data_IF_824086375892
#
_entry.id   IF_824086375892
#
_cell.length_a   1.000
_cell.length_b   1.000
_cell.length_c   1.000
_cell.angle_alpha   90.00
_cell.angle_beta   90.00
_cell.angle_gamma   90.00
#
_symmetry.space_group_name_H-M   'P 1'
#
loop_
_entity.id
_entity.type
_entity.pdbx_description
1 polymer ?
#
# COMPACT_ATOMS: atom_id res chain seq x y z
N UNK A 1 32.43 -14.10 -39.66
CA UNK A 1 32.23 -12.70 -39.52
C UNK A 1 32.85 -11.91 -38.12
N UNK A 2 33.10 -11.13 -38.40
CA UNK A 2 34.21 -10.45 -37.01
C UNK A 2 33.38 -10.71 -35.77
N UNK A 3 34.36 -11.11 -34.82
CA UNK A 3 33.48 -10.68 -33.71
C UNK A 3 33.23 -9.82 -32.31
N UNK A 4 34.30 -8.57 -33.05
CA UNK A 4 33.44 -7.46 -31.99
C UNK A 4 32.40 -6.67 -32.19
N UNK A 5 31.89 -7.04 -33.24
CA UNK A 5 29.76 -6.56 -33.46
C UNK A 5 29.00 -6.74 -32.34
N UNK A 6 29.38 -8.22 -31.78
CA UNK A 6 28.23 -8.99 -31.21
C UNK A 6 28.74 -8.56 -29.47
N UNK A 7 29.76 -7.66 -28.89
CA UNK A 7 29.91 -7.46 -27.98
C UNK A 7 29.48 -6.17 -27.58
N UNK A 8 29.19 -4.98 -28.57
CA UNK A 8 28.42 -3.80 -28.80
C UNK A 8 27.10 -3.80 -28.38
N UNK A 9 26.60 -4.67 -28.86
CA UNK A 9 25.00 -4.77 -28.99
C UNK A 9 24.58 -5.12 -27.66
N UNK A 10 25.52 -6.05 -26.32
CA UNK A 10 24.70 -6.34 -25.13
C UNK A 10 25.68 -5.09 -24.38
N UNK A 11 26.15 -4.06 -24.30
CA UNK A 11 26.47 -2.98 -23.98
C UNK A 11 25.14 -1.63 -24.11
N UNK A 12 24.88 -1.88 -24.86
CA UNK A 12 23.18 -1.16 -25.09
C UNK A 12 21.96 -1.01 -24.45
N UNK A 13 21.71 -2.43 -24.13
CA UNK A 13 20.66 -2.83 -23.57
C UNK A 13 21.04 -2.83 -21.62
N UNK A 14 21.90 -2.02 -21.19
CA UNK A 14 21.84 -2.12 -19.55
C UNK A 14 21.48 -0.75 -19.44
N UNK A 15 21.66 0.32 -20.66
CA UNK A 15 21.48 1.69 -20.66
C UNK A 15 20.18 2.15 -20.46
N UNK A 16 19.14 1.54 -20.85
CA UNK A 16 17.50 1.56 -20.85
C UNK A 16 16.95 0.99 -19.96
N UNK A 17 17.51 0.76 -18.74
CA UNK A 17 16.40 0.66 -17.66
C UNK A 17 16.11 1.56 -17.28
N UNK A 18 14.99 1.97 -17.70
CA UNK A 18 13.87 3.21 -17.00
C UNK A 18 14.44 3.17 -15.38
N UNK A 19 15.43 4.44 -15.36
CA UNK A 19 15.50 4.80 -13.56
C UNK A 19 13.94 5.17 -13.33
N UNK A 20 13.20 4.19 -12.59
CA UNK A 20 12.57 4.06 -11.83
C UNK A 20 12.62 4.97 -10.46
N UNK A 21 12.10 6.26 -11.49
CA UNK A 21 12.28 7.47 -10.57
C UNK A 21 11.21 6.69 -9.24
N UNK A 22 12.41 6.34 -8.08
CA UNK A 22 11.53 6.47 -6.74
C UNK A 22 10.75 8.04 -6.77
N UNK A 23 9.55 7.21 -6.89
CA UNK A 23 8.10 8.16 -6.58
C UNK A 23 8.51 8.96 -5.30
N UNK A 24 8.64 9.64 -5.47
CA UNK A 24 8.85 10.81 -3.91
C UNK A 24 7.80 9.85 -2.57
N UNK A 25 8.59 8.94 -1.88
CA UNK A 25 7.94 8.41 -0.97
C UNK A 25 7.06 10.07 -0.46
N UNK A 26 5.93 9.76 -0.71
CA UNK A 26 5.19 10.61 0.50
C UNK A 26 5.42 11.17 1.43
N UNK A 27 6.09 12.57 1.47
CA UNK A 27 6.42 12.94 2.85
C UNK A 27 5.00 13.26 3.68
N UNK A 28 5.20 12.48 4.97
CA UNK A 28 4.57 12.22 5.89
C UNK A 28 3.30 13.95 6.22
N UNK A 29 2.47 13.87 5.49
CA UNK A 29 1.42 14.54 5.35
C UNK A 29 0.87 14.74 6.90
N UNK A 30 1.02 15.88 7.74
CA UNK A 30 0.14 15.64 8.87
C UNK A 30 -0.52 16.86 8.89
N UNK A 31 -2.04 16.88 9.16
CA UNK A 31 -3.15 17.90 8.97
C UNK A 31 -3.56 17.70 10.74
N UNK A 32 -4.21 18.95 10.96
CA UNK A 32 -4.73 19.16 12.51
C UNK A 32 -5.89 19.30 11.93
N UNK A 33 -6.80 18.49 12.24
CA UNK A 33 -8.06 18.19 12.49
C UNK A 33 -9.12 18.94 13.54
N UNK A 34 -8.90 18.84 15.02
CA UNK A 34 -9.01 19.42 16.10
C UNK A 34 -7.73 20.36 17.06
N UNK A 35 -7.72 20.87 18.28
CA UNK A 35 -6.85 20.92 19.44
C UNK A 35 -6.62 19.63 19.97
N UNK A 36 -5.20 18.98 20.25
CA UNK A 36 -5.27 17.70 20.22
C UNK A 36 -5.45 16.48 19.11
N UNK A 37 -5.97 16.76 18.14
CA UNK A 37 -6.19 15.87 17.00
C UNK A 37 -5.74 16.46 15.91
N UNK A 38 -4.63 14.94 14.97
CA UNK A 38 -4.00 14.83 14.38
C UNK A 38 -4.26 13.56 13.08
N UNK A 39 -4.46 14.03 11.67
CA UNK A 39 -4.71 13.17 10.10
C UNK A 39 -3.17 13.12 10.32
N UNK A 40 -2.28 11.73 10.38
CA UNK A 40 -0.60 11.70 9.55
C UNK A 40 -1.12 10.55 8.74
N UNK A 41 -0.93 11.14 7.34
CA UNK A 41 -0.70 9.95 6.31
C UNK A 41 0.59 8.97 6.14
N UNK A 42 0.04 8.10 6.00
CA UNK A 42 1.53 7.41 6.09
C UNK A 42 2.16 6.10 4.67
N UNK A 43 2.81 5.72 4.96
CA UNK A 43 3.17 5.05 3.27
C UNK A 43 2.49 3.64 3.54
N UNK A 44 1.86 2.79 2.26
CA UNK A 44 1.51 2.02 2.01
C UNK A 44 2.05 0.60 2.61
N UNK A 45 2.97 0.69 3.18
CA UNK A 45 3.47 -0.62 3.08
C UNK A 45 3.27 -0.59 5.70
N UNK A 46 3.69 0.99 5.87
CA UNK A 46 3.28 0.91 6.85
C UNK A 46 1.95 0.88 7.45
N UNK A 47 1.18 1.21 6.86
CA UNK A 47 -0.35 1.26 6.76
C UNK A 47 -0.84 -0.18 7.02
N UNK A 48 0.13 -0.98 5.47
CA UNK A 48 -0.58 -2.12 5.86
C UNK A 48 -0.49 -2.90 7.10
N UNK A 49 0.95 -2.83 7.67
CA UNK A 49 1.53 -3.49 8.75
C UNK A 49 0.64 -2.58 10.11
N UNK A 50 -0.19 -1.48 9.61
CA UNK A 50 -1.12 -1.42 11.19
C UNK A 50 -2.20 -2.01 10.96
N UNK A 51 -2.82 -2.49 10.14
CA UNK A 51 -3.90 -2.60 9.46
C UNK A 51 -3.92 -4.73 10.03
N UNK A 52 -2.52 -5.33 9.91
CA UNK A 52 -2.04 -6.42 9.98
C UNK A 52 -2.77 -6.54 11.02
N UNK A 53 -2.44 -5.83 12.35
CA UNK A 53 -2.85 -6.04 13.96
C UNK A 53 -4.51 -5.92 14.36
N UNK A 54 -4.43 -6.97 15.17
CA UNK A 54 -6.16 -6.82 15.61
C UNK A 54 -6.36 -5.99 16.80
N UNK A 55 -7.42 -4.86 16.31
CA UNK A 55 -7.86 -4.10 17.22
C UNK A 55 -8.83 -4.17 18.05
N UNK A 56 -9.00 -3.34 18.99
CA UNK A 56 -10.66 -3.84 19.97
C UNK A 56 -11.79 -3.99 18.92
N UNK A 57 -11.76 -3.41 18.31
CA UNK A 57 -12.95 -3.22 17.19
C UNK A 57 -12.79 -4.86 16.47
N UNK A 58 -11.81 -5.45 15.74
CA UNK A 58 -11.75 -6.04 14.97
C UNK A 58 -12.21 -7.34 15.75
N UNK A 59 -11.56 -7.79 17.64
CA UNK A 59 -11.88 -8.86 18.31
C UNK A 59 -13.53 -8.31 18.72
N UNK A 60 -13.97 -7.51 18.52
CA UNK A 60 -15.38 -7.52 18.82
C UNK A 60 -16.17 -8.15 17.56
N UNK A 61 -15.87 -8.33 16.36
CA UNK A 61 -16.48 -8.76 14.90
C UNK A 61 -16.90 -10.01 15.14
N UNK A 62 -18.36 -10.40 15.02
CA UNK A 62 -18.52 -11.82 14.96
C UNK A 62 -18.21 -12.14 13.49
N UNK A 63 -18.06 -14.05 13.68
CA UNK A 63 -18.06 -14.82 12.52
C UNK A 63 -18.90 -14.14 11.34
N UNK A 64 -20.01 -13.51 11.26
CA UNK A 64 -21.36 -13.22 10.44
C UNK A 64 -20.78 -12.17 10.06
N UNK A 65 -20.41 -11.14 10.43
CA UNK A 65 -19.40 -9.48 10.41
C UNK A 65 -18.66 -9.89 9.31
N UNK A 66 -17.55 -10.67 9.79
CA UNK A 66 -16.43 -10.90 8.98
C UNK A 66 -16.63 -11.87 7.75
N UNK A 67 -18.02 -12.71 7.32
CA UNK A 67 -17.95 -13.19 6.22
C UNK A 67 -19.12 -11.78 5.59
N UNK A 68 -19.32 -11.23 6.00
CA UNK A 68 -20.66 -10.26 4.98
C UNK A 68 -19.44 -8.94 4.66
N UNK A 69 -18.41 -9.14 5.27
CA UNK A 69 -17.26 -7.82 4.88
C UNK A 69 -16.48 -8.42 3.32
N UNK A 70 -16.49 -9.53 3.74
CA UNK A 70 -15.53 -10.05 2.83
C UNK A 70 -16.25 -10.95 1.76
N UNK A 71 -17.46 -10.24 1.76
CA UNK A 71 -18.67 -11.11 0.83
C UNK A 71 -18.43 -12.62 0.47
N UNK A 72 -18.10 -13.58 1.62
CA UNK A 72 -17.61 -14.76 1.62
C UNK A 72 -18.62 -16.02 1.68
N UNK A 73 -19.18 -17.00 1.19
CA UNK A 73 -20.00 -17.96 1.39
C UNK A 73 -19.45 -18.73 2.09
N UNK A 74 -17.98 -18.80 2.59
CA UNK A 74 -17.15 -19.51 3.76
C UNK A 74 -16.90 -18.98 4.73
N UNK A 75 -16.55 -19.48 5.76
CA UNK A 75 -16.09 -19.98 7.04
C UNK A 75 -14.68 -18.60 7.16
N UNK A 76 -14.96 -17.45 7.12
CA UNK A 76 -13.61 -16.40 7.12
C UNK A 76 -12.91 -16.28 9.01
N UNK A 77 -11.43 -16.78 8.70
CA UNK A 77 -11.10 -16.47 9.78
C UNK A 77 -10.89 -14.88 10.57
N UNK A 78 -10.77 -14.75 11.40
CA UNK A 78 -9.85 -13.07 12.03
C UNK A 78 -8.70 -12.75 11.40
N UNK A 79 -7.57 -13.67 10.89
CA UNK A 79 -6.19 -13.63 10.23
C UNK A 79 -6.43 -13.38 8.96
N UNK A 80 -7.87 -14.38 7.91
CA UNK A 80 -7.76 -14.20 6.74
C UNK A 80 -8.41 -12.68 6.83
N UNK A 81 -9.38 -11.95 7.59
CA UNK A 81 -9.52 -11.07 7.76
C UNK A 81 -8.86 -9.99 7.79
N UNK A 82 -7.88 -9.64 8.32
CA UNK A 82 -6.70 -8.73 8.88
C UNK A 82 -5.53 -9.01 7.62
N UNK A 83 -5.68 -9.92 6.94
CA UNK A 83 -4.78 -10.26 5.85
C UNK A 83 -5.36 -9.36 4.38
N UNK A 84 -6.55 -9.99 4.71
CA UNK A 84 -7.47 -8.81 3.67
C UNK A 84 -7.11 -7.81 3.68
N UNK A 85 -7.37 -7.10 4.69
CA UNK A 85 -7.49 -5.34 4.70
C UNK A 85 -6.25 -4.62 4.56
N UNK A 86 -5.01 -5.68 5.01
CA UNK A 86 -3.59 -5.39 5.31
C UNK A 86 -3.29 -5.16 3.59
N UNK A 87 -4.15 -5.66 2.77
CA UNK A 87 -4.19 -5.81 1.71
C UNK A 87 -4.53 -4.65 0.34
N UNK A 88 -5.34 -4.03 1.07
CA UNK A 88 -6.62 -2.81 0.88
C UNK A 88 -5.76 -1.41 0.56
N UNK A 89 -4.38 -1.40 1.38
CA UNK A 89 -3.68 -0.31 1.31
C UNK A 89 -3.58 -0.19 0.09
N UNK A 90 -3.62 1.43 -0.07
CA UNK A 90 -2.38 1.81 -1.79
C UNK A 90 -1.60 3.32 -1.26
N UNK A 91 -0.73 3.55 -2.07
CA UNK A 91 -0.13 4.65 -1.69
C UNK A 91 -0.97 5.81 -2.47
N UNK A 92 -0.68 6.78 -1.79
CA UNK A 92 -1.50 8.21 -2.16
C UNK A 92 -0.75 8.70 -2.55
N UNK A 93 -1.45 9.94 -3.50
CA UNK A 93 -0.43 10.49 -4.52
C UNK A 93 -1.35 12.26 -3.79
N UNK A 94 -0.24 13.47 -4.22
CA UNK A 94 -0.55 14.62 -3.93
C UNK A 94 -1.95 15.15 -5.39
N UNK A 95 -1.95 14.65 -6.30
CA UNK A 95 -2.58 15.16 -6.93
C UNK A 95 -4.23 14.68 -6.50
N UNK A 96 -4.62 13.55 -5.72
CA UNK A 96 -5.65 13.75 -4.75
C UNK A 96 -5.89 14.21 -3.80
N UNK A 97 -5.17 15.01 -2.93
CA UNK A 97 -5.04 15.63 -2.12
C UNK A 97 -6.26 16.82 -2.17
N UNK A 98 -6.19 17.40 -3.77
CA UNK A 98 -7.09 18.81 -3.94
C UNK A 98 -8.37 18.87 -3.23
N UNK A 99 -9.21 17.57 -3.38
CA UNK A 99 -10.79 17.27 -3.19
C UNK A 99 -10.91 16.97 -1.60
N UNK A 100 -9.99 17.63 -0.73
CA UNK A 100 -10.23 17.27 0.38
C UNK A 100 -9.82 18.69 1.36
N UNK A 101 -10.25 19.63 0.51
CA UNK A 101 -10.07 21.31 1.15
C UNK A 101 -11.66 21.74 1.04
#
# INVERSE_FOLDING_TARGET
>A
MPWPLAVAMIAAAVLSLPSRAMADEPTQATWQITPGTRLALTTAAEGSRLFAVADSFVEKLSRFDLQSRLKSAQPVTRNAYLAFVAQQTRSFTYAETTTLQ
#
